data_IF_353052557174
#
_entry.id   IF_353052557174
#
_cell.length_a   1.000
_cell.length_b   1.000
_cell.length_c   1.000
_cell.angle_alpha   90.00
_cell.angle_beta   90.00
_cell.angle_gamma   90.00
#
_symmetry.space_group_name_H-M   'P 1'
#
loop_
_entity.id
_entity.type
_entity.pdbx_description
1 polymer ?
#
# COMPACT_ATOMS: atom_id res chain seq x y z
N UNK A 1 2.80 7.08 -5.58
CA UNK A 1 1.48 6.35 -5.56
C UNK A 1 0.13 7.08 -5.19
N UNK A 2 -0.73 8.20 -5.70
CA UNK A 2 -2.01 8.96 -4.97
C UNK A 2 -2.83 7.68 -4.87
N UNK A 3 -2.90 8.21 -3.84
CA UNK A 3 -4.35 7.09 -3.26
C UNK A 3 -5.28 7.86 -2.75
N UNK A 4 -6.70 7.07 -2.90
CA UNK A 4 -7.62 7.75 -2.34
C UNK A 4 -7.80 7.56 -0.70
N UNK A 5 -8.42 8.60 0.21
CA UNK A 5 -8.51 8.34 1.30
C UNK A 5 -9.27 7.33 1.92
N UNK A 6 -9.11 6.77 2.88
CA UNK A 6 -9.90 6.27 3.48
C UNK A 6 -11.52 6.40 3.90
N UNK A 7 -11.87 8.05 3.80
CA UNK A 7 -13.09 8.16 4.14
C UNK A 7 -13.90 8.46 2.69
N UNK A 8 -13.06 8.40 1.79
CA UNK A 8 -13.48 8.31 0.76
C UNK A 8 -14.07 6.60 -0.25
N UNK A 9 -13.41 6.16 0.28
CA UNK A 9 -13.35 4.36 0.23
C UNK A 9 -14.62 3.98 0.73
N UNK A 10 -14.83 4.08 2.17
CA UNK A 10 -15.35 4.32 2.78
C UNK A 10 -17.09 4.86 2.45
N UNK A 11 -17.24 5.81 2.29
CA UNK A 11 -17.80 6.75 1.08
C UNK A 11 -18.60 5.70 0.18
N UNK A 12 -17.92 5.63 -0.99
CA UNK A 12 -17.81 4.98 -1.83
C UNK A 12 -18.34 3.39 -1.58
N UNK A 13 -17.94 2.84 -0.81
CA UNK A 13 -18.48 1.24 -0.51
C UNK A 13 -19.82 1.58 0.22
N UNK A 14 -20.07 2.41 0.97
CA UNK A 14 -21.52 2.79 1.54
C UNK A 14 -22.54 3.40 0.21
N UNK A 15 -22.05 3.65 -0.51
CA UNK A 15 -23.01 4.25 -1.34
C UNK A 15 -23.30 3.44 -2.67
N UNK A 16 -22.76 1.96 -2.69
CA UNK A 16 -22.53 0.92 -3.71
C UNK A 16 -23.38 -0.27 -2.66
N UNK A 17 -24.32 -0.86 -4.14
CA UNK A 17 -24.81 -1.93 -3.53
C UNK A 17 -23.81 -3.13 -4.53
N UNK A 18 -23.04 -3.86 -3.65
CA UNK A 18 -22.51 -4.92 -3.86
C UNK A 18 -23.54 -6.10 -5.05
N UNK A 19 -24.90 -6.42 -4.59
CA UNK A 19 -25.27 -7.28 -5.72
C UNK A 19 -25.63 -6.47 -7.10
N UNK A 20 -25.81 -5.37 -6.98
CA UNK A 20 -25.99 -4.36 -8.53
C UNK A 20 -24.30 -4.47 -9.43
N UNK A 21 -23.35 -4.46 -8.68
CA UNK A 21 -22.47 -4.39 -9.51
C UNK A 21 -22.03 -5.96 -9.76
N UNK A 22 -22.14 -6.70 -8.55
CA UNK A 22 -22.09 -8.35 -9.35
C UNK A 22 -22.92 -8.98 -10.21
N UNK A 23 -23.70 -8.29 -10.40
CA UNK A 23 -25.40 -9.06 -11.02
C UNK A 23 -25.03 -8.14 -12.75
N UNK A 24 -23.77 -7.52 -13.06
CA UNK A 24 -23.23 -6.99 -14.13
C UNK A 24 -22.16 -7.82 -15.07
N UNK A 25 -22.02 -9.21 -13.92
CA UNK A 25 -20.92 -10.18 -14.55
C UNK A 25 -21.67 -11.77 -14.31
N UNK A 26 -22.43 -11.50 -13.01
CA UNK A 26 -23.14 -13.15 -13.09
C UNK A 26 -24.61 -12.91 -12.53
N UNK A 27 -25.23 -13.54 -12.95
CA UNK A 27 -26.59 -13.54 -13.01
C UNK A 27 -26.48 -14.12 -11.21
N UNK A 28 -27.51 -13.43 -10.46
CA UNK A 28 -27.72 -13.72 -8.79
C UNK A 28 -29.34 -13.39 -8.61
N UNK A 29 -29.96 -14.23 -8.18
CA UNK A 29 -30.89 -14.93 -7.56
C UNK A 29 -31.30 -14.95 -6.06
N UNK A 30 -32.79 -14.10 -5.79
CA UNK A 30 -33.04 -13.51 -4.15
C UNK A 30 -32.80 -15.18 -3.73
N UNK A 31 -32.34 -15.28 -2.74
CA UNK A 31 -31.76 -15.82 -1.53
C UNK A 31 -32.76 -15.59 -0.88
N UNK A 32 -33.10 -14.38 0.15
CA UNK A 32 -33.54 -13.49 1.07
C UNK A 32 -33.98 -12.71 0.92
N UNK A 33 -34.25 -11.68 1.70
CA UNK A 33 -33.68 -10.47 2.46
C UNK A 33 -32.51 -9.75 2.34
N UNK A 34 -32.12 -8.56 1.23
CA UNK A 34 -31.02 -8.13 0.86
C UNK A 34 -30.11 -9.58 0.57
N UNK A 35 -30.01 -10.86 0.05
CA UNK A 35 -29.26 -12.38 -0.19
C UNK A 35 -29.26 -12.51 -1.52
N UNK A 36 -28.81 -13.14 -1.73
CA UNK A 36 -28.63 -13.37 -3.25
C UNK A 36 -27.65 -14.49 -3.61
N UNK A 37 -28.08 -15.19 -4.66
CA UNK A 37 -26.87 -16.28 -4.81
C UNK A 37 -26.61 -16.55 -6.43
N UNK A 38 -25.46 -16.97 -6.62
CA UNK A 38 -25.00 -17.05 -8.09
C UNK A 38 -23.80 -18.24 -8.34
N UNK A 39 -23.22 -18.49 -9.55
CA UNK A 39 -22.14 -19.00 -9.64
C UNK A 39 -21.36 -18.14 -9.34
N UNK A 40 -20.41 -18.60 -8.87
CA UNK A 40 -18.85 -18.35 -8.22
C UNK A 40 -18.36 -18.04 -10.00
N UNK A 41 -17.85 -16.88 -10.06
CA UNK A 41 -17.11 -16.64 -11.67
C UNK A 41 -15.74 -17.26 -11.18
N UNK A 42 -14.72 -17.26 -9.91
CA UNK A 42 -13.09 -17.33 -9.71
C UNK A 42 -13.07 -18.80 -9.83
N UNK A 43 -14.10 -19.91 -9.90
CA UNK A 43 -13.79 -20.95 -10.60
C UNK A 43 -14.36 -21.97 -11.14
N UNK A 44 -14.38 -23.44 -11.96
CA UNK A 44 -15.78 -23.70 -12.29
C UNK A 44 -16.73 -24.33 -11.93
N UNK A 45 -17.83 -23.40 -11.67
CA UNK A 45 -19.00 -23.45 -10.74
C UNK A 45 -19.96 -24.11 -11.80
N UNK A 46 -20.86 -25.19 -11.18
CA UNK A 46 -21.68 -26.16 -11.73
C UNK A 46 -23.29 -25.48 -11.00
N UNK A 47 -23.02 -25.49 -10.26
CA UNK A 47 -23.86 -24.74 -9.16
C UNK A 47 -24.38 -23.82 -8.18
N UNK A 48 -25.11 -22.92 -8.21
CA UNK A 48 -24.88 -21.48 -7.22
C UNK A 48 -24.26 -21.82 -6.18
N UNK A 49 -22.87 -21.54 -5.78
CA UNK A 49 -22.05 -21.50 -4.74
C UNK A 49 -22.12 -20.73 -4.17
N UNK A 50 -21.87 -19.37 -5.16
CA UNK A 50 -21.51 -17.68 -4.31
C UNK A 50 -22.61 -17.20 -3.23
N UNK A 51 -22.65 -16.54 -2.45
CA UNK A 51 -23.87 -16.12 -1.67
C UNK A 51 -23.31 -14.58 -2.21
N UNK A 52 -24.01 -13.52 -2.08
CA UNK A 52 -23.88 -12.37 -1.76
C UNK A 52 -24.62 -11.36 -0.61
N UNK A 53 -24.46 -10.49 -0.20
CA UNK A 53 -25.27 -10.00 0.96
C UNK A 53 -24.76 -7.99 1.15
N UNK A 54 -26.06 -7.66 0.62
CA UNK A 54 -26.23 -6.34 0.02
C UNK A 54 -26.30 -5.72 1.37
N UNK A 55 -26.65 -5.74 2.44
CA UNK A 55 -26.61 -5.44 3.65
C UNK A 55 -25.31 -5.19 4.34
N UNK A 56 -24.60 -6.65 4.65
CA UNK A 56 -23.51 -6.42 4.61
C UNK A 56 -21.76 -6.18 3.98
N UNK A 57 -22.15 -5.90 2.67
CA UNK A 57 -21.90 -5.28 1.26
C UNK A 57 -20.46 -6.48 1.19
N UNK A 58 -20.89 -7.28 1.28
CA UNK A 58 -19.71 -8.44 1.05
C UNK A 58 -20.21 -9.55 -0.27
N UNK A 59 -19.64 -10.94 -0.70
CA UNK A 59 -19.66 -11.60 -1.39
C UNK A 59 -19.04 -12.69 -0.84
N UNK A 60 -19.37 -14.36 -0.41
CA UNK A 60 -18.88 -15.61 -0.03
C UNK A 60 -19.42 -16.65 -1.27
N UNK A 61 -18.01 -17.31 -1.64
CA UNK A 61 -18.02 -18.94 -1.85
C UNK A 61 -17.60 -19.45 -1.08
N UNK A 62 -18.81 -20.54 -1.53
CA UNK A 62 -18.54 -21.67 -0.05
C UNK A 62 -17.88 -22.91 -0.70
N UNK A 63 -17.65 -22.98 -2.22
CA UNK A 63 -16.96 -24.10 -2.73
C UNK A 63 -15.28 -23.71 -2.83
N UNK A 64 -15.18 -22.30 -3.73
CA UNK A 64 -13.77 -22.05 -3.64
C UNK A 64 -12.65 -20.89 -2.24
N UNK A 65 -14.20 -20.76 -1.38
CA UNK A 65 -13.79 -19.69 -0.39
C UNK A 65 -13.34 -17.98 -0.98
N UNK A 66 -13.90 -17.97 -2.06
CA UNK A 66 -13.39 -16.81 -2.34
C UNK A 66 -14.47 -16.00 -1.88
N UNK A 67 -13.71 -14.71 -1.51
CA UNK A 67 -14.78 -14.12 -0.78
C UNK A 67 -14.22 -12.62 -0.36
N UNK A 68 -15.25 -11.47 -0.38
CA UNK A 68 -14.72 -9.81 -0.02
C UNK A 68 -15.76 -8.96 -0.04
N UNK A 69 -15.31 -7.68 -0.33
CA UNK A 69 -16.45 -6.88 -0.67
C UNK A 69 -16.33 -6.43 -1.74
N UNK A 70 -16.81 -5.41 -2.30
CA UNK A 70 -17.12 -4.99 -4.20
C UNK A 70 -16.07 -4.93 -4.44
N UNK A 71 -14.71 -4.46 -3.90
CA UNK A 71 -13.89 -3.53 -4.31
C UNK A 71 -12.78 -5.40 -4.75
N UNK A 72 -12.43 -5.99 -3.65
CA UNK A 72 -11.84 -7.50 -3.91
C UNK A 72 -12.85 -8.37 -5.06
N UNK A 73 -14.21 -8.33 -5.23
CA UNK A 73 -14.15 -8.82 -6.48
C UNK A 73 -14.38 -8.32 -7.62
N UNK A 74 -13.91 -7.03 -8.03
CA UNK A 74 -13.38 -6.56 -8.94
C UNK A 74 -12.33 -6.71 -9.09
N UNK A 75 -11.23 -6.25 -8.52
CA UNK A 75 -9.84 -6.77 -8.94
C UNK A 75 -9.59 -8.40 -8.99
N UNK A 76 -10.34 -9.16 -8.24
CA UNK A 76 -10.39 -10.54 -8.79
C UNK A 76 -10.43 -10.77 -10.08
N UNK A 77 -12.11 -10.32 -10.13
CA UNK A 77 -12.41 -10.44 -11.84
C UNK A 77 -11.53 -9.81 -12.86
N UNK A 78 -11.82 -8.78 -12.63
CA UNK A 78 -10.62 -7.85 -13.64
C UNK A 78 -9.37 -7.75 -14.13
N UNK A 79 -8.86 -8.19 -13.11
CA UNK A 79 -7.50 -8.89 -12.86
C UNK A 79 -6.58 -7.25 -12.70
N UNK A 80 -7.48 -6.18 -11.59
CA UNK A 80 -6.92 -4.88 -11.43
C UNK A 80 -6.05 -4.68 -10.06
N UNK A 81 -5.28 -3.86 -9.97
CA UNK A 81 -5.02 -3.31 -8.82
C UNK A 81 -6.44 -2.32 -7.92
N UNK A 82 -6.27 -2.07 -6.39
CA UNK A 82 -6.81 -1.77 -5.73
C UNK A 82 -7.37 -0.55 -6.18
N UNK A 83 -6.76 0.22 -6.83
CA UNK A 83 -6.92 1.57 -7.18
C UNK A 83 -7.88 1.79 -8.33
N UNK A 84 -7.63 1.31 -9.68
CA UNK A 84 -8.32 0.83 -10.65
C UNK A 84 -9.78 0.19 -10.58
N UNK A 85 -9.87 -0.45 -9.10
CA UNK A 85 -10.91 -1.13 -8.90
C UNK A 85 -11.90 -0.35 -8.30
N UNK A 86 -11.51 0.83 -7.46
CA UNK A 86 -12.05 2.00 -6.75
C UNK A 86 -12.91 3.22 -7.92
N UNK A 87 -11.61 3.02 -8.94
CA UNK A 87 -12.16 3.63 -10.64
C UNK A 87 -13.18 3.76 -11.08
N UNK A 88 -13.19 1.71 -10.97
CA UNK A 88 -13.92 1.18 -11.79
C UNK A 88 -15.65 1.20 -11.18
N UNK A 89 -15.46 0.54 -9.79
CA UNK A 89 -16.53 0.66 -8.84
C UNK A 89 -17.32 2.69 -9.09
N UNK A 90 -16.65 3.09 -8.49
CA UNK A 90 -17.13 4.51 -8.55
C UNK A 90 -17.63 5.06 -10.65
N UNK A 91 -17.28 4.56 -11.17
CA UNK A 91 -17.47 4.88 -12.63
C UNK A 91 -18.81 3.99 -13.09
N UNK A 92 -19.28 2.56 -12.37
CA UNK A 92 -20.29 2.02 -12.60
C UNK A 92 -21.15 2.29 -11.75
N UNK A 93 -21.49 2.83 -10.86
CA UNK A 93 -22.21 3.51 -9.84
C UNK A 93 -22.81 4.78 -9.77
N UNK A 94 -21.87 5.60 -10.63
CA UNK A 94 -21.82 7.16 -11.00
C UNK A 94 -21.60 7.80 -9.51
N UNK A 95 -20.73 7.21 -8.77
CA UNK A 95 -20.43 7.74 -7.70
C UNK A 95 -19.12 8.87 -8.33
N UNK A 96 -19.25 10.49 -7.52
CA UNK A 96 -18.19 11.74 -8.31
C UNK A 96 -16.96 11.16 -7.05
N UNK A 97 -16.44 10.32 -7.82
CA UNK A 97 -14.94 10.39 -6.89
C UNK A 97 -14.20 12.14 -7.35
N UNK A 98 -13.33 12.27 -6.13
CA UNK A 98 -12.62 13.52 -6.12
C UNK A 98 -12.14 13.40 -7.58
N UNK A 99 -11.81 14.22 -8.30
CA UNK A 99 -10.38 14.77 -8.78
C UNK A 99 -9.15 14.34 -8.19
N UNK A 100 -8.50 13.00 -7.97
CA UNK A 100 -7.18 12.65 -7.56
C UNK A 100 -6.39 13.89 -8.28
N UNK A 101 -6.36 15.31 -7.77
CA UNK A 101 -5.25 16.45 -7.74
C UNK A 101 -4.19 15.61 -7.85
N UNK A 102 -3.06 15.45 -8.70
CA UNK A 102 -2.12 15.14 -8.94
C UNK A 102 -1.08 15.86 -7.39
N UNK A 103 -2.06 16.43 -6.92
CA UNK A 103 -1.51 17.29 -5.71
C UNK A 103 -0.86 16.63 -4.32
N UNK A 104 -0.46 15.05 -4.90
CA UNK A 104 0.37 14.37 -4.27
C UNK A 104 1.70 14.21 -5.29
N UNK A 105 1.77 14.27 -6.34
CA UNK A 105 2.70 14.99 -7.65
C UNK A 105 2.32 16.17 -6.99
N UNK A 106 3.06 17.03 -5.98
CA UNK A 106 3.54 17.95 -5.92
C UNK A 106 4.70 17.80 -6.89
N UNK A 107 4.41 18.86 -7.99
CA UNK A 107 5.33 19.23 -8.89
C UNK A 107 6.82 19.20 -7.95
N UNK A 108 7.32 17.53 -7.83
CA UNK A 108 8.28 17.72 -6.97
C UNK A 108 9.43 18.46 -8.29
N UNK A 109 9.66 19.90 -7.47
CA UNK A 109 11.05 20.35 -8.71
C UNK A 109 11.98 19.44 -8.90
N UNK A 110 12.34 19.21 -9.90
CA UNK A 110 13.86 18.86 -10.42
C UNK A 110 15.17 18.92 -9.17
N UNK A 111 14.45 19.83 -8.34
CA UNK A 111 15.42 20.76 -7.18
C UNK A 111 15.15 19.39 -6.05
N UNK A 112 13.81 19.22 -5.86
CA UNK A 112 13.41 18.38 -4.82
C UNK A 112 13.62 16.90 -4.71
N UNK A 113 13.79 16.87 -6.22
CA UNK A 113 13.84 14.79 -6.54
C UNK A 113 15.65 14.76 -6.59
N UNK A 114 16.30 15.71 -6.84
CA UNK A 114 18.25 15.59 -6.76
C UNK A 114 18.01 15.84 -5.01
N UNK A 115 17.66 16.18 -4.26
CA UNK A 115 17.66 16.87 -2.83
C UNK A 115 17.45 15.31 -2.06
N UNK A 116 16.45 14.70 -2.78
CA UNK A 116 16.08 13.49 -1.85
C UNK A 116 17.10 12.20 -2.48
N UNK A 117 17.38 12.31 -3.31
CA UNK A 117 18.63 11.47 -4.33
C UNK A 117 19.57 11.83 -3.02
N UNK A 118 20.58 12.58 -3.00
CA UNK A 118 21.98 13.33 -2.13
C UNK A 118 21.69 12.98 -0.66
N UNK A 119 20.26 13.12 -0.28
CA UNK A 119 20.15 13.01 1.04
C UNK A 119 19.81 11.06 1.73
N UNK A 120 19.48 10.30 0.39
CA UNK A 120 19.67 9.04 0.42
C UNK A 120 20.92 8.10 -0.01
N UNK A 121 21.58 8.93 -0.90
CA UNK A 121 23.20 8.66 -1.11
C UNK A 121 23.98 8.76 0.24
N UNK A 122 23.80 9.84 0.73
CA UNK A 122 24.35 10.30 2.07
C UNK A 122 24.16 9.43 3.32
N UNK A 123 22.71 9.07 3.56
CA UNK A 123 22.17 8.07 4.73
C UNK A 123 22.86 6.55 4.14
N UNK A 124 22.88 6.43 3.06
CA UNK A 124 23.54 4.64 2.78
C UNK A 124 24.64 4.71 3.34
N UNK A 125 25.81 5.78 2.47
CA UNK A 125 27.05 5.84 2.73
C UNK A 125 27.41 5.71 4.46
N UNK A 126 26.66 6.52 4.70
CA UNK A 126 27.04 6.41 6.74
C UNK A 126 26.23 5.25 7.18
N UNK A 127 25.11 4.59 7.01
CA UNK A 127 24.74 3.10 7.30
C UNK A 127 25.76 2.40 6.69
N UNK A 128 26.62 2.12 5.78
CA UNK A 128 27.41 1.56 5.22
C UNK A 128 28.74 1.62 6.65
N UNK A 129 29.12 2.07 6.28
CA UNK A 129 30.50 3.30 7.71
C UNK A 129 29.98 2.73 8.67
N UNK A 130 29.10 2.46 9.46
CA UNK A 130 28.35 2.15 10.90
C UNK A 130 28.76 0.88 10.44
N UNK A 131 28.23 0.02 9.64
CA UNK A 131 28.25 -1.63 9.36
C UNK A 131 30.09 -1.98 9.42
N UNK A 132 30.93 -1.10 8.37
CA UNK A 132 31.77 -1.41 8.18
C UNK A 132 32.45 -1.27 9.68
N UNK A 133 32.50 -0.26 11.02
CA UNK A 133 32.88 -0.31 12.14
C UNK A 133 32.34 -1.08 13.37
N UNK A 134 31.32 -1.75 12.87
CA UNK A 134 30.91 -3.10 13.47
C UNK A 134 30.83 -4.51 13.73
N UNK A 135 31.96 -5.16 14.02
CA UNK A 135 32.57 -6.37 13.82
C UNK A 135 31.22 -7.37 14.12
N UNK A 136 30.63 -6.86 15.45
CA UNK A 136 29.55 -7.67 15.97
C UNK A 136 28.37 -8.20 15.14
N UNK A 137 28.17 -6.95 14.52
CA UNK A 137 27.08 -6.69 13.22
C UNK A 137 27.47 -7.84 11.92
N UNK A 138 28.30 -7.36 12.13
CA UNK A 138 29.01 -8.01 10.47
C UNK A 138 28.79 -9.99 10.76
N UNK A 139 29.61 -9.60 12.08
CA UNK A 139 29.60 -11.39 12.47
C UNK A 139 28.14 -12.15 12.75
N UNK A 140 26.78 -11.05 12.96
CA UNK A 140 25.71 -11.42 13.36
C UNK A 140 24.71 -11.86 12.01
N UNK A 141 25.33 -10.87 10.86
CA UNK A 141 24.80 -10.91 9.20
C UNK A 141 25.56 -12.29 8.50
N UNK A 142 26.85 -12.68 8.98
CA UNK A 142 27.41 -14.07 8.76
C UNK A 142 26.93 -15.03 9.18
N UNK A 143 26.30 -14.77 10.64
CA UNK A 143 25.85 -16.17 11.17
C UNK A 143 24.09 -16.42 10.93
N UNK A 144 23.92 -15.27 9.88
CA UNK A 144 22.50 -15.38 9.13
C UNK A 144 22.60 -16.03 8.29
N UNK A 145 23.85 -16.41 7.32
CA UNK A 145 23.94 -16.34 5.87
C UNK A 145 24.01 -15.27 5.09
N UNK A 146 24.82 -14.21 5.30
CA UNK A 146 24.33 -13.18 4.41
C UNK A 146 25.91 -13.15 4.38
N UNK A 147 26.12 -13.73 3.02
CA UNK A 147 27.90 -13.07 2.82
C UNK A 147 28.03 -12.05 2.90
N UNK A 148 29.57 -11.59 2.67
CA UNK A 148 30.06 -10.19 2.48
C UNK A 148 29.70 -10.00 1.03
N UNK A 149 29.71 -10.42 0.26
CA UNK A 149 29.33 -10.23 -1.29
C UNK A 149 27.99 -9.84 -1.44
N UNK A 150 27.35 -10.71 -0.74
CA UNK A 150 25.67 -10.37 -0.49
C UNK A 150 25.32 -8.56 0.32
N UNK A 151 25.96 -8.76 1.51
CA UNK A 151 26.32 -7.32 1.84
C UNK A 151 26.49 -6.17 0.94
N UNK A 152 27.50 -6.13 0.02
CA UNK A 152 28.00 -5.17 -0.53
C UNK A 152 27.49 -5.14 -1.52
N UNK A 153 26.55 -6.34 -2.42
CA UNK A 153 25.59 -6.25 -3.58
C UNK A 153 24.43 -5.72 -3.52
N UNK A 154 23.92 -5.58 -2.29
CA UNK A 154 22.49 -4.87 -1.86
C UNK A 154 22.75 -3.61 -0.89
N UNK A 155 24.12 -3.36 -0.62
CA UNK A 155 24.50 -2.25 0.20
C UNK A 155 23.80 -2.47 1.90
N UNK A 156 24.05 -2.83 2.83
CA UNK A 156 23.68 -3.64 3.47
C UNK A 156 24.47 -2.52 4.56
N UNK A 157 23.76 -1.83 5.87
CA UNK A 157 23.95 -0.78 6.60
C UNK A 157 23.69 -1.06 7.70
N UNK A 158 24.36 -0.67 8.76
CA UNK A 158 23.50 -0.28 9.92
C UNK A 158 23.54 1.07 10.71
N UNK A 159 22.37 1.47 11.39
CA UNK A 159 21.33 2.13 12.20
C UNK A 159 21.94 1.89 13.64
N UNK A 160 23.24 2.76 13.82
CA UNK A 160 23.66 2.84 15.65
C UNK A 160 22.57 3.52 16.18
N UNK A 161 22.03 2.74 17.79
CA UNK A 161 21.80 3.49 18.51
C UNK A 161 21.65 4.43 19.47
N UNK A 162 22.61 5.75 18.34
CA UNK A 162 23.04 6.63 18.91
C UNK A 162 22.00 8.00 19.11
N UNK A 163 22.47 8.67 19.87
CA UNK A 163 21.17 10.13 19.98
C UNK A 163 21.45 10.91 19.24
N UNK A 164 22.46 10.86 18.48
CA UNK A 164 23.35 11.92 17.31
C UNK A 164 23.38 11.00 16.14
N UNK A 165 22.32 10.69 15.59
CA UNK A 165 22.05 9.33 14.73
C UNK A 165 22.51 10.13 13.10
N UNK A 166 21.93 9.74 12.41
CA UNK A 166 21.58 10.43 11.01
C UNK A 166 21.47 11.56 10.48
N UNK A 167 20.83 12.25 11.36
CA UNK A 167 20.30 13.52 11.54
C UNK A 167 21.03 14.46 11.90
N UNK A 168 22.01 14.35 12.85
CA UNK A 168 23.38 14.89 13.24
C UNK A 168 24.13 14.92 12.34
N UNK A 169 24.21 13.63 11.59
CA UNK A 169 25.41 13.63 10.41
C UNK A 169 25.04 14.41 9.50
N UNK A 170 23.57 14.27 8.72
CA UNK A 170 22.89 15.30 7.84
C UNK A 170 22.79 16.44 7.93
N UNK A 171 22.98 16.83 9.62
CA UNK A 171 23.05 18.92 9.64
C UNK A 171 24.81 19.15 9.73
N UNK A 172 25.67 17.91 9.96
CA UNK A 172 27.09 18.29 9.62
C UNK A 172 27.13 18.67 8.21
N UNK A 173 26.63 18.05 7.12
CA UNK A 173 26.59 17.84 5.96
C UNK A 173 25.80 18.96 5.25
N UNK A 174 25.03 19.51 6.39
CA UNK A 174 24.68 21.27 5.54
C UNK A 174 22.81 20.58 4.97
N UNK A 175 22.37 19.55 5.14
CA UNK A 175 21.05 19.52 5.24
C UNK A 175 19.90 19.71 6.66
N UNK A 176 19.46 20.00 6.47
CA UNK A 176 18.29 20.44 7.39
C UNK A 176 17.61 19.55 7.97
N UNK A 177 16.88 19.86 9.17
CA UNK A 177 16.00 18.40 10.17
C UNK A 177 14.76 18.45 9.03
N UNK A 178 14.15 18.87 8.29
CA UNK A 178 13.14 19.40 7.37
C UNK A 178 12.74 18.50 6.16
N UNK A 179 14.29 18.71 5.45
CA UNK A 179 14.72 17.85 4.20
C UNK A 179 14.98 16.24 4.45
N UNK A 180 15.29 16.20 5.51
CA UNK A 180 15.30 14.60 6.32
C UNK A 180 13.83 14.35 6.22
N UNK A 181 13.05 14.70 7.03
CA UNK A 181 11.73 14.53 7.21
C UNK A 181 10.88 14.11 5.89
N UNK A 182 11.22 15.13 4.58
CA UNK A 182 10.75 15.04 3.38
C UNK A 182 11.23 13.79 2.51
N UNK A 183 12.63 13.94 3.38
CA UNK A 183 13.11 12.07 2.61
C UNK A 183 12.51 10.82 3.04
N UNK A 184 11.39 11.40 3.77
CA UNK A 184 11.63 9.92 4.90
C UNK A 184 12.34 9.53 5.40
N UNK A 185 13.60 9.83 5.85
CA UNK A 185 14.58 9.41 6.61
C UNK A 185 14.90 10.20 8.62
N UNK A 186 13.54 10.92 8.52
CA UNK A 186 13.05 11.31 9.92
C UNK A 186 11.82 11.80 10.01
N UNK A 187 11.10 11.39 11.53
CA UNK A 187 10.16 11.49 11.47
C UNK A 187 9.77 13.20 12.55
N UNK A 188 9.08 13.99 12.53
CA UNK A 188 8.55 15.16 13.16
C UNK A 188 8.19 14.07 14.70
N UNK A 189 8.76 14.36 15.50
CA UNK A 189 8.13 14.45 16.97
C UNK A 189 6.69 15.24 17.38
N UNK A 190 5.30 14.47 17.26
CA UNK A 190 4.62 15.63 17.53
C UNK A 190 4.64 15.93 19.13
N UNK A 191 4.69 17.00 19.90
CA UNK A 191 4.85 17.59 20.87
C UNK A 191 3.82 17.53 21.45
N UNK A 192 3.60 15.48 22.29
CA UNK A 192 2.88 15.35 23.52
C UNK A 192 3.54 16.51 24.53
N UNK A 193 2.32 17.06 25.13
CA UNK A 193 2.57 17.78 26.34
C UNK A 193 3.44 17.00 27.55
#
# INVERSE_FOLDING_TARGET
MAFYSNDIIAKLKDYTDIADVIQQFVPLKPAGTNRYTGRCPFHDDRSPSMSVNSTLGIYKCFACNAGGDVFKFIMEHEKIDFRSAIEWVAHATGFALPKLSNSAEKNETLEERELVKQLNVLATEWFEQNLAESPEIKAYLNKRGISEETQKIFRFGFAPNKREGLLAHAIRKGFSPRQLVQAGLAVEKEHGG
#
